data_IF_889138779521
#
_entry.id   IF_889138779521
#
_cell.length_a   1.000
_cell.length_b   1.000
_cell.length_c   1.000
_cell.angle_alpha   90.00
_cell.angle_beta   90.00
_cell.angle_gamma   90.00
#
_symmetry.space_group_name_H-M   'P 1'
#
loop_
_entity.id
_entity.type
_entity.pdbx_description
1 polymer ?
#
# COMPACT_ATOMS: atom_id res chain seq x y z
N UNK A 1 14.07 4.64 -4.44
CA UNK A 1 13.49 5.16 -3.39
C UNK A 1 13.73 4.67 -2.47
N UNK A 2 14.79 6.28 -1.30
CA UNK A 2 15.18 6.06 0.03
C UNK A 2 13.67 5.83 0.98
N UNK A 3 14.27 5.44 2.38
CA UNK A 3 13.40 4.85 3.02
C UNK A 3 13.02 6.47 3.73
N UNK A 4 14.08 7.14 3.84
CA UNK A 4 13.51 8.19 4.12
C UNK A 4 12.62 9.23 3.58
N UNK A 5 12.67 8.87 2.11
CA UNK A 5 11.52 9.69 1.35
C UNK A 5 9.89 9.25 1.67
N UNK A 6 10.35 7.92 2.04
CA UNK A 6 8.99 7.35 2.40
C UNK A 6 8.45 7.84 3.96
N UNK A 7 9.60 7.89 4.81
CA UNK A 7 9.00 8.36 6.22
C UNK A 7 8.29 9.85 5.80
N UNK A 8 9.18 10.59 5.28
CA UNK A 8 8.52 11.93 4.72
C UNK A 8 7.40 12.01 4.23
N UNK A 9 6.68 11.03 3.76
CA UNK A 9 5.19 11.19 2.72
C UNK A 9 4.59 10.42 3.86
N UNK A 10 4.85 9.59 4.58
CA UNK A 10 4.35 9.08 6.14
C UNK A 10 4.44 10.45 7.35
N UNK A 11 4.82 10.80 7.13
CA UNK A 11 4.99 12.05 8.13
C UNK A 11 4.16 13.74 8.08
N UNK A 12 4.03 13.52 6.47
CA UNK A 12 3.33 14.61 5.69
C UNK A 12 1.74 13.99 5.78
N UNK A 13 1.63 12.84 5.66
CA UNK A 13 0.44 12.75 5.36
C UNK A 13 -0.57 12.63 6.88
N UNK A 14 0.52 12.06 7.97
CA UNK A 14 -0.01 12.60 9.32
C UNK A 14 -0.22 13.70 9.92
N UNK A 15 0.68 14.57 9.43
CA UNK A 15 0.28 15.72 9.60
C UNK A 15 -0.62 16.46 9.21
N UNK A 16 -1.39 16.46 7.51
CA UNK A 16 -2.40 16.57 7.16
C UNK A 16 -3.57 15.96 8.27
N UNK A 17 -3.56 14.76 8.47
CA UNK A 17 -4.57 14.35 9.10
C UNK A 17 -5.02 14.75 11.29
N UNK A 18 -3.79 15.23 11.76
CA UNK A 18 -3.61 15.85 12.97
C UNK A 18 -4.00 14.89 13.45
N UNK A 19 -4.11 15.13 14.73
CA UNK A 19 -4.15 14.28 16.29
C UNK A 19 -5.42 13.64 16.11
N UNK A 20 -5.51 12.36 16.92
CA UNK A 20 -6.65 11.69 16.99
C UNK A 20 -7.53 11.01 15.62
N UNK A 21 -6.21 10.96 14.84
CA UNK A 21 -6.24 10.06 13.68
C UNK A 21 -6.03 8.89 13.21
N UNK A 22 -6.75 8.11 12.54
CA UNK A 22 -5.85 6.79 11.86
C UNK A 22 -6.35 6.70 10.24
N UNK A 23 -5.13 6.49 9.61
CA UNK A 23 -5.32 5.92 8.37
C UNK A 23 -5.13 4.74 8.02
N UNK A 24 -5.75 3.79 7.51
CA UNK A 24 -5.68 2.52 7.09
C UNK A 24 -5.83 2.60 5.52
N UNK A 25 -4.78 1.70 5.10
CA UNK A 25 -4.95 1.54 3.92
C UNK A 25 -4.10 -0.43 3.45
N UNK A 26 -5.12 -0.87 2.91
CA UNK A 26 -5.04 -2.30 2.17
C UNK A 26 -4.00 -2.40 1.27
N UNK A 27 -2.82 -3.50 0.95
CA UNK A 27 -2.03 -3.89 -0.11
C UNK A 27 -3.31 -3.93 -1.37
N UNK A 28 -2.51 -4.01 -1.97
CA UNK A 28 -3.66 -4.40 -3.65
C UNK A 28 -3.66 -6.09 -3.37
N UNK A 29 -4.52 -6.84 -4.13
CA UNK A 29 -4.72 -8.28 -3.94
C UNK A 29 -4.31 -9.21 -4.80
N UNK A 30 -4.05 -10.56 -4.97
CA UNK A 30 -3.69 -11.19 -5.94
C UNK A 30 -4.65 -11.05 -7.35
N UNK A 31 -4.29 -10.66 -8.45
CA UNK A 31 -5.63 -11.21 -9.34
C UNK A 31 -5.01 -12.54 -9.95
N UNK A 32 -6.03 -12.85 -10.12
CA UNK A 32 -6.44 -14.09 -10.59
C UNK A 32 -6.67 -14.54 -12.24
N UNK A 33 -5.33 -15.08 -12.99
CA UNK A 33 -5.62 -14.69 -14.18
C UNK A 33 -6.30 -16.02 -14.94
N UNK A 34 -6.24 -17.42 -14.47
CA UNK A 34 -6.65 -18.39 -14.84
C UNK A 34 -6.27 -19.37 -13.84
N UNK A 35 -7.70 -19.75 -13.31
CA UNK A 35 -7.41 -21.13 -12.04
C UNK A 35 -6.77 -21.23 -11.16
N UNK A 36 -5.58 -21.52 -10.80
CA UNK A 36 -4.59 -21.62 -10.09
C UNK A 36 -3.42 -19.97 -10.15
N UNK A 37 -3.60 -19.78 -11.45
CA UNK A 37 -2.70 -18.78 -11.82
C UNK A 37 -2.64 -17.62 -11.84
N UNK A 38 -2.05 -16.54 -11.15
CA UNK A 38 -2.32 -15.51 -11.06
C UNK A 38 -1.26 -14.58 -12.15
N UNK A 39 -1.82 -13.41 -12.42
CA UNK A 39 -1.12 -12.55 -13.27
C UNK A 39 0.12 -11.95 -11.79
N UNK A 40 1.20 -11.22 -12.79
CA UNK A 40 2.47 -11.09 -12.09
C UNK A 40 2.10 -9.38 -11.15
N UNK A 41 2.39 -9.78 -9.67
CA UNK A 41 1.54 -8.91 -8.82
C UNK A 41 2.06 -7.33 -9.21
N UNK A 42 0.84 -6.58 -8.93
CA UNK A 42 1.57 -5.06 -9.11
C UNK A 42 0.62 -4.37 -7.55
N UNK A 43 1.50 -4.27 -7.09
CA UNK A 43 0.84 -3.47 -5.50
C UNK A 43 -0.24 -1.67 -5.69
N UNK A 44 -0.65 -2.05 -4.71
CA UNK A 44 -1.76 -0.23 -4.96
C UNK A 44 -0.22 0.95 -5.01
N UNK A 45 -0.98 1.54 -5.58
CA UNK A 45 -0.28 2.88 -6.36
C UNK A 45 0.24 3.72 -4.71
N UNK A 46 -1.26 3.57 -3.74
CA UNK A 46 -1.05 4.48 -3.10
C UNK A 46 -0.50 3.81 -1.55
N UNK A 47 -0.46 2.81 -1.47
CA UNK A 47 0.06 1.90 -0.43
C UNK A 47 1.77 1.98 -1.01
N UNK A 48 1.85 1.41 -1.76
CA UNK A 48 3.44 1.71 -2.55
C UNK A 48 3.91 3.34 -2.27
N UNK A 49 3.52 4.04 -2.07
CA UNK A 49 4.04 5.19 -2.32
C UNK A 49 4.17 5.86 -0.57
N UNK A 50 3.59 5.20 0.21
CA UNK A 50 3.42 5.09 1.93
C UNK A 50 4.59 4.71 2.29
N UNK A 51 4.85 3.18 1.74
CA UNK A 51 5.30 2.10 2.05
C UNK A 51 6.74 1.71 1.52
N UNK A 52 6.54 1.59 0.22
CA UNK A 52 7.44 0.65 -0.61
C UNK A 52 7.59 -0.51 -0.02
N UNK A 53 6.34 -1.19 0.08
CA UNK A 53 6.59 -2.47 0.70
C UNK A 53 6.24 -3.69 -0.93
N UNK A 54 7.00 -4.61 -1.15
CA UNK A 54 6.17 -5.02 -2.45
C UNK A 54 5.20 -6.08 -2.47
N UNK A 55 4.81 -6.75 -1.16
CA UNK A 55 4.08 -7.79 -1.29
C UNK A 55 2.55 -7.64 -0.85
N UNK A 56 1.32 -8.86 -1.52
CA UNK A 56 -0.11 -8.62 -1.20
C UNK A 56 -0.23 -8.90 0.56
N UNK A 57 -1.37 -8.35 0.43
CA UNK A 57 -2.09 -9.52 1.94
C UNK A 57 -1.28 -8.66 3.00
N UNK A 58 -1.31 -7.55 3.14
CA UNK A 58 -0.36 -6.18 3.85
C UNK A 58 -1.29 -4.95 4.16
N UNK A 59 -1.71 -4.67 5.47
CA UNK A 59 -2.36 -3.17 5.67
C UNK A 59 -1.51 -2.39 6.31
N UNK A 60 -1.48 -1.02 5.99
CA UNK A 60 -0.64 -0.14 6.52
C UNK A 60 -1.62 0.93 7.69
N UNK A 61 -1.16 0.90 8.80
CA UNK A 61 -1.52 1.51 9.60
C UNK A 61 -0.83 2.90 10.11
N UNK A 62 -1.44 4.28 9.79
CA UNK A 62 -0.86 5.82 10.81
C UNK A 62 -1.20 6.15 11.55
N UNK A 63 -0.85 6.26 12.40
CA UNK A 63 -1.38 7.14 13.96
C UNK A 63 -0.55 7.68 14.41
N UNK A 64 -1.16 9.73 14.16
CA UNK A 64 -0.53 10.68 14.56
C UNK A 64 -0.10 10.75 15.53
N UNK A 65 0.73 11.07 16.58
CA UNK A 65 1.11 11.00 18.10
C UNK A 65 0.68 9.83 18.80
N UNK A 66 0.90 8.41 18.56
CA UNK A 66 0.94 7.49 19.18
C UNK A 66 2.31 7.04 19.66
N UNK A 67 1.89 7.22 20.78
CA UNK A 67 3.13 6.42 21.64
C UNK A 67 4.00 5.39 21.35
N UNK A 68 3.40 4.51 21.38
CA UNK A 68 3.81 2.95 20.82
C UNK A 68 4.51 3.02 19.47
N UNK A 69 3.95 3.19 18.44
CA UNK A 69 4.22 3.46 17.10
C UNK A 69 3.67 4.20 16.55
N UNK A 70 3.44 5.10 15.55
CA UNK A 70 2.64 5.83 14.90
C UNK A 70 3.55 5.14 13.34
N UNK A 71 3.78 4.58 12.74
CA UNK A 71 3.79 3.43 11.55
C UNK A 71 3.77 1.66 12.08
N UNK A 72 2.53 1.61 11.88
CA UNK A 72 2.60 0.03 11.73
C UNK A 72 2.12 -0.46 10.80
N UNK A 73 2.97 -1.78 10.29
CA UNK A 73 2.61 -2.63 8.93
C UNK A 73 2.09 -4.50 9.78
N UNK A 74 1.16 -4.23 9.17
CA UNK A 74 1.30 -5.84 9.14
C UNK A 74 0.51 -6.09 7.95
N UNK A 75 1.50 -7.78 8.21
CA UNK A 75 2.02 -8.14 6.83
C UNK A 75 1.65 -9.99 7.30
N UNK A 76 2.24 -10.81 6.27
CA UNK A 76 2.28 -11.87 6.02
C UNK A 76 3.39 -12.41 6.72
N UNK A 77 3.53 -13.62 7.73
CA UNK A 77 4.39 -14.09 8.69
C UNK A 77 5.30 -14.81 7.57
N UNK A 78 6.37 -14.93 7.97
CA UNK A 78 7.75 -16.19 7.49
C UNK A 78 6.75 -17.27 7.42
N UNK A 79 6.88 -18.26 6.29
CA UNK A 79 6.64 -19.20 6.19
C UNK A 79 7.45 -20.50 5.26
N UNK A 80 8.82 -20.61 5.78
CA UNK A 80 9.18 -22.08 5.21
C UNK A 80 9.25 -22.55 3.93
N UNK A 81 7.61 -23.36 4.30
CA UNK A 81 7.08 -24.10 3.30
C UNK A 81 6.46 -23.51 2.52
N UNK A 82 6.15 -22.54 2.57
CA UNK A 82 5.23 -21.75 1.54
C UNK A 82 6.16 -20.48 0.86
N UNK A 83 7.74 -20.41 1.16
CA UNK A 83 8.25 -20.06 1.18
C UNK A 83 9.49 -20.18 -0.65
N UNK A 84 9.07 -21.79 -0.08
CA UNK A 84 10.04 -22.74 -1.51
C UNK A 84 9.00 -22.35 -2.64
N UNK A 85 7.70 -22.10 -2.73
CA UNK A 85 6.90 -22.06 -4.00
C UNK A 85 6.59 -20.44 -4.03
N UNK A 86 6.39 -19.68 -3.20
CA UNK A 86 5.90 -18.22 -3.45
C UNK A 86 6.99 -17.71 -3.99
N UNK A 87 7.93 -17.70 -2.98
CA UNK A 87 9.56 -16.84 -3.08
C UNK A 87 9.20 -16.43 -1.78
N UNK A 88 10.32 -15.84 -1.09
CA UNK A 88 10.84 -14.97 0.06
C UNK A 88 9.68 -14.18 0.50
N UNK A 89 9.31 -14.28 2.00
CA UNK A 89 8.53 -12.90 2.27
C UNK A 89 9.23 -12.38 3.33
N UNK A 90 9.44 -10.80 3.70
CA UNK A 90 9.94 -10.00 4.33
C UNK A 90 9.17 -10.76 6.29
N UNK A 91 8.20 -11.10 5.99
CA UNK A 91 8.11 -10.92 7.48
C UNK A 91 7.74 -9.63 8.57
N UNK A 92 7.74 -9.64 9.54
CA UNK A 92 7.37 -8.71 10.85
C UNK A 92 8.72 -8.33 11.16
N UNK A 93 10.03 -8.78 11.03
CA UNK A 93 11.52 -8.09 11.29
C UNK A 93 11.70 -7.54 9.89
N UNK A 94 11.23 -7.98 9.06
CA UNK A 94 11.76 -7.48 7.71
C UNK A 94 11.01 -5.97 7.54
N UNK A 95 9.47 -6.03 8.16
CA UNK A 95 9.04 -4.95 7.83
C UNK A 95 9.40 -3.80 8.50
N UNK A 96 10.01 -3.82 9.81
CA UNK A 96 10.95 -3.11 10.97
C UNK A 96 12.21 -2.75 10.24
N UNK A 97 12.72 -3.46 9.83
CA UNK A 97 14.38 -3.55 9.51
C UNK A 97 14.47 -2.88 7.47
N UNK A 98 13.68 -2.95 6.82
CA UNK A 98 14.07 -2.93 5.31
C UNK A 98 13.09 -1.89 4.97
N UNK A 99 11.95 -1.77 5.86
CA UNK A 99 10.52 -0.77 5.41
C UNK A 99 10.85 0.16 6.59
N UNK A 100 11.27 0.39 7.53
CA UNK A 100 11.72 0.91 8.42
C UNK A 100 9.87 1.46 9.47
N UNK A 101 9.18 -0.14 9.57
CA UNK A 101 8.11 -0.09 10.04
C UNK A 101 8.65 0.32 11.97
N UNK A 102 7.80 0.89 12.42
CA UNK A 102 7.99 1.01 13.97
C UNK A 102 7.51 -0.06 14.67
N UNK A 103 6.11 -0.24 14.41
CA UNK A 103 5.73 -1.30 14.25
C UNK A 103 5.00 -2.51 13.79
N UNK A 104 5.39 -3.86 13.70
CA UNK A 104 4.48 -4.91 12.80
C UNK A 104 4.05 -6.05 13.57
N UNK A 105 2.91 -6.56 12.65
CA UNK A 105 1.86 -7.44 13.21
C UNK A 105 1.73 -8.91 12.37
N UNK A 106 1.27 -9.96 11.94
CA UNK A 106 0.41 -11.03 11.66
C UNK A 106 -0.66 -10.25 10.77
N UNK A 107 -0.95 -10.40 9.58
CA UNK A 107 -1.70 -10.18 8.73
C UNK A 107 -3.38 -11.06 9.14
N UNK A 108 -3.05 -11.84 10.21
CA UNK A 108 -3.95 -13.10 10.63
C UNK A 108 -4.61 -11.95 11.77
N UNK A 109 -3.60 -10.95 12.48
CA UNK A 109 -3.74 -10.41 13.77
C UNK A 109 -5.02 -9.10 13.51
N UNK A 110 -5.06 -8.96 12.47
CA UNK A 110 -5.13 -8.08 12.04
C UNK A 110 -7.29 -7.31 12.38
N UNK A 111 -7.56 -8.30 12.96
CA UNK A 111 -9.39 -8.30 12.87
C UNK A 111 -9.37 -8.30 14.95
N UNK A 112 -8.20 -8.59 15.41
CA UNK A 112 -8.12 -8.31 17.00
C UNK A 112 -7.20 -7.11 17.29
N UNK A 113 -6.71 -6.92 16.24
CA UNK A 113 -5.56 -5.52 17.14
C UNK A 113 -6.19 -4.20 16.45
N UNK A 114 -6.25 -4.28 14.84
CA UNK A 114 -6.75 -2.80 14.76
C UNK A 114 -8.36 -2.30 15.48
N UNK A 115 -9.08 -3.28 16.04
CA UNK A 115 -10.54 -2.33 16.70
C UNK A 115 -9.88 -1.91 17.97
N UNK A 116 -8.77 -2.30 18.63
CA UNK A 116 -8.30 -1.39 19.74
C UNK A 116 -7.26 -0.64 19.51
N UNK A 117 -7.10 -0.29 18.44
CA UNK A 117 -6.12 1.18 18.04
C UNK A 117 -7.38 2.02 17.27
N UNK A 118 -8.31 1.73 16.87
CA UNK A 118 -9.46 2.49 16.91
C UNK A 118 -10.05 3.23 17.82
N UNK A 119 -10.46 2.30 18.81
CA UNK A 119 -10.98 2.62 20.15
C UNK A 119 -10.06 3.99 20.32
N UNK A 120 -8.92 4.16 20.07
CA UNK A 120 -8.23 5.25 20.44
C UNK A 120 -8.28 6.91 19.83
N UNK A 121 -9.01 6.20 18.31
CA UNK A 121 -8.95 7.46 17.96
C UNK A 121 -10.45 8.21 17.47
N UNK A 122 -10.35 9.68 16.97
CA UNK A 122 -12.01 9.84 16.53
C UNK A 122 -12.28 9.96 15.10
N UNK A 123 -11.36 9.65 14.46
CA UNK A 123 -11.23 10.17 12.70
C UNK A 123 -10.89 8.50 11.84
N UNK A 124 -11.59 8.45 11.27
CA UNK A 124 -10.72 7.53 10.42
C UNK A 124 -10.44 7.84 8.95
N UNK A 125 -8.95 7.66 8.66
CA UNK A 125 -9.01 7.73 6.97
C UNK A 125 -8.73 6.63 6.04
N UNK A 126 -9.56 6.12 5.49
CA UNK A 126 -9.55 5.18 4.14
C UNK A 126 -9.97 5.36 2.82
N UNK A 127 -9.75 4.59 1.95
CA UNK A 127 -10.62 4.77 0.63
C UNK A 127 -11.59 4.23 0.55
N UNK A 128 -13.16 4.76 1.56
CA UNK A 128 -13.85 4.26 1.16
C UNK A 128 -14.74 4.07 0.09
N UNK A 129 -15.36 3.13 -0.86
CA UNK A 129 -16.13 2.98 -1.59
C UNK A 129 -15.44 2.40 -2.66
N UNK A 130 -13.64 2.29 -2.52
CA UNK A 130 -13.20 1.68 -3.63
C UNK A 130 -13.17 0.34 -3.70
N UNK A 131 -13.66 -0.70 -2.15
CA UNK A 131 -13.50 -1.78 -2.27
C UNK A 131 -14.59 -2.44 -1.03
N UNK A 132 -15.50 -3.14 -1.87
CA UNK A 132 -16.99 -3.37 -0.72
C UNK A 132 -15.96 -4.81 0.40
N UNK A 133 -15.41 -5.24 -0.06
CA UNK A 133 -14.61 -6.11 0.85
C UNK A 133 -14.17 -5.08 2.60
N UNK A 134 -13.28 -4.08 1.97
CA UNK A 134 -12.82 -3.09 3.16
C UNK A 134 -13.63 -2.37 4.16
N UNK A 135 -14.90 -2.18 2.81
CA UNK A 135 -16.00 -1.27 3.54
C UNK A 135 -17.19 -2.14 4.79
N UNK A 136 -16.70 -3.57 4.40
CA UNK A 136 -17.72 -4.37 5.34
C UNK A 136 -16.40 -4.72 6.02
N UNK A 137 -15.07 -4.61 6.13
CA UNK A 137 -14.58 -4.98 7.42
C UNK A 137 -14.53 -3.88 8.36
N UNK A 138 -14.28 -2.67 8.04
CA UNK A 138 -14.96 -1.28 8.94
C UNK A 138 -15.88 -1.22 9.56
N UNK A 139 -17.19 -1.20 7.96
CA UNK A 139 -18.06 -1.91 9.14
C UNK A 139 -18.35 -2.46 10.39
N UNK A 140 -17.96 -3.70 10.33
CA UNK A 140 -17.81 -4.73 11.26
C UNK A 140 -16.98 -4.45 12.55
N UNK A 141 -16.15 -3.88 12.31
CA UNK A 141 -14.90 -3.17 13.40
C UNK A 141 -15.59 -1.98 13.94
N UNK A 142 -16.43 -1.33 13.22
CA UNK A 142 -17.20 0.02 14.04
C UNK A 142 -17.78 -0.42 14.75
N UNK A 143 -18.75 -1.45 14.62
CA UNK A 143 -19.96 -2.19 14.93
C UNK A 143 -19.76 -2.69 16.33
N UNK A 144 -18.57 -3.86 16.39
CA UNK A 144 -18.20 -3.98 17.19
C UNK A 144 -17.59 -2.86 18.79
N UNK A 145 -16.68 -2.12 18.20
CA UNK A 145 -16.43 -1.01 19.11
C UNK A 145 -17.73 -0.42 19.66
N UNK A 146 -18.30 0.05 18.92
CA UNK A 146 -20.34 0.84 19.54
C UNK A 146 -20.97 0.16 20.50
N UNK A 147 -20.78 -1.99 20.52
CA UNK A 147 -21.11 -2.68 21.29
C UNK A 147 -20.73 -2.28 22.47
N UNK A 148 -19.16 -2.11 23.08
CA UNK A 148 -18.29 -1.81 23.95
C UNK A 148 -18.97 0.08 24.86
N UNK A 149 -19.61 0.58 23.24
CA UNK A 149 -19.54 2.04 24.27
C UNK A 149 -20.72 2.43 25.49
N UNK A 150 -21.21 1.14 25.99
CA UNK A 150 -21.44 1.00 27.70
C UNK A 150 -20.41 1.30 28.40
N UNK A 151 -19.38 0.79 28.51
CA UNK A 151 -18.15 1.19 29.06
C UNK A 151 -17.74 2.50 28.90
N UNK A 152 -17.62 3.31 28.13
CA UNK A 152 -17.02 4.48 27.55
C UNK A 152 -16.60 4.89 26.71
N UNK A 153 -16.28 3.98 25.93
CA UNK A 153 -15.34 4.04 24.45
C UNK A 153 -16.28 4.69 23.10
N UNK A 154 -15.67 5.69 22.85
CA UNK A 154 -16.45 6.19 21.48
C UNK A 154 -16.34 5.92 20.41
N UNK A 155 -15.46 5.10 20.00
CA UNK A 155 -14.79 4.76 18.69
C UNK A 155 -14.70 6.04 17.68
N UNK A 156 -14.12 5.73 16.81
CA UNK A 156 -14.08 7.11 15.75
C UNK A 156 -15.49 7.28 14.95
N UNK A 157 -16.03 9.05 15.36
CA UNK A 157 -17.47 9.24 14.95
C UNK A 157 -17.08 9.99 13.58
N UNK A 158 -15.98 10.08 12.84
CA UNK A 158 -15.71 10.86 11.46
C UNK A 158 -14.61 9.43 10.61
N UNK A 159 -15.34 9.96 9.21
CA UNK A 159 -14.48 8.86 7.70
C UNK A 159 -14.61 10.19 7.55
N UNK A 160 -13.00 9.75 7.02
CA UNK A 160 -12.65 11.10 6.02
C UNK A 160 -12.24 10.18 4.47
N UNK A 161 -12.56 10.48 3.54
CA UNK A 161 -11.95 9.35 2.36
C UNK A 161 -10.24 9.73 2.53
N UNK A 162 -9.06 9.03 2.44
CA UNK A 162 -8.00 9.15 2.22
C UNK A 162 -7.38 9.28 1.17
N UNK A 163 -7.89 9.18 -0.28
CA UNK A 163 -7.74 9.12 -2.03
C UNK A 163 -6.98 10.88 -1.67
N UNK A 164 -8.07 11.68 -1.52
CA UNK A 164 -7.80 13.02 -1.73
C UNK A 164 -6.54 13.71 -1.03
N UNK A 165 -5.98 13.38 0.05
CA UNK A 165 -4.87 13.57 0.50
C UNK A 165 -3.80 13.30 -0.32
N UNK A 166 -3.73 11.80 -0.02
CA UNK A 166 -2.85 11.22 -0.72
C UNK A 166 -2.52 11.29 -2.78
N UNK A 167 -3.83 11.97 -3.00
CA UNK A 167 -4.02 12.63 -4.58
C UNK A 167 -3.13 13.35 -4.84
N UNK A 168 -3.71 14.64 -3.79
CA UNK A 168 -2.79 15.83 -4.11
C UNK A 168 -1.29 15.40 -3.63
N UNK A 169 -0.78 14.88 -2.60
CA UNK A 169 0.65 14.55 -2.31
C UNK A 169 1.49 14.23 -3.79
N UNK A 170 0.43 12.82 -4.10
CA UNK A 170 1.16 12.36 -5.26
C UNK A 170 1.16 13.57 -6.85
N UNK A 171 0.06 14.60 -6.81
CA UNK A 171 0.53 15.48 -7.84
C UNK A 171 1.98 15.96 -7.81
N UNK A 172 2.55 16.68 -6.65
CA UNK A 172 3.81 17.37 -6.45
C UNK A 172 5.29 16.20 -6.26
N UNK A 173 5.50 16.34 -7.17
CA UNK A 173 6.71 14.97 -7.41
C UNK A 173 7.97 15.43 -6.51
N UNK A 174 8.21 14.96 -5.85
CA UNK A 174 9.83 15.21 -5.35
C UNK A 174 11.30 15.15 -6.29
N UNK A 175 12.09 15.36 -6.08
CA UNK A 175 13.09 15.42 -6.51
C UNK A 175 13.79 14.39 -7.06
N UNK A 176 13.37 13.22 -6.17
CA UNK A 176 13.80 11.85 -6.19
C UNK A 176 12.81 10.71 -7.54
N UNK A 177 11.11 11.33 -7.21
CA UNK A 177 10.39 11.16 -7.93
C UNK A 177 10.63 11.50 -9.73
N UNK A 178 11.13 13.10 -9.68
CA UNK A 178 11.06 13.02 -10.90
C UNK A 178 12.46 12.45 -11.78
N UNK A 179 13.31 12.28 -10.92
CA UNK A 179 14.30 11.23 -11.11
C UNK A 179 13.97 9.93 -11.81
N UNK A 180 13.19 8.96 -11.25
CA UNK A 180 12.51 7.83 -11.81
C UNK A 180 12.14 7.84 -12.86
N UNK A 181 11.08 8.93 -12.75
CA UNK A 181 9.98 9.38 -14.23
C UNK A 181 11.59 9.84 -15.20
N UNK A 182 12.36 10.60 -15.46
CA UNK A 182 13.06 11.13 -16.03
C UNK A 182 14.07 9.59 -16.72
N UNK A 183 14.31 8.45 -15.67
CA UNK A 183 15.14 7.31 -16.18
C UNK A 183 14.06 6.32 -16.93
N UNK A 184 12.66 6.35 -16.29
CA UNK A 184 11.59 5.61 -16.99
C UNK A 184 11.37 5.89 -18.49
N UNK A 185 10.91 7.67 -18.36
CA UNK A 185 11.06 8.02 -20.27
C UNK A 185 12.18 7.98 -20.75
N UNK A 186 13.70 7.70 -20.31
CA UNK A 186 14.87 7.34 -21.09
C UNK A 186 14.54 5.78 -21.56
N UNK A 187 13.97 4.81 -20.91
CA UNK A 187 14.14 3.53 -21.33
C UNK A 187 12.82 3.71 -22.16
N UNK A 188 11.79 3.85 -21.97
CA UNK A 188 10.24 4.36 -23.05
C UNK A 188 10.86 4.57 -24.51
N UNK A 189 11.80 5.83 -24.72
CA UNK A 189 12.02 6.58 -25.67
C UNK A 189 13.12 5.51 -26.87
N UNK A 190 14.47 5.01 -25.50
CA UNK A 190 15.03 4.06 -26.46
C UNK A 190 14.19 2.80 -26.79
N UNK A 191 13.44 2.15 -26.09
CA UNK A 191 12.14 0.80 -27.03
C UNK A 191 11.54 1.52 -27.98
N UNK A 192 11.01 2.71 -28.35
CA UNK A 192 10.39 3.72 -29.03
C UNK A 192 11.18 4.34 -30.13
N UNK A 193 12.35 4.40 -30.44
CA UNK A 193 13.52 4.27 -31.22
C UNK A 193 13.87 2.73 -31.63
N UNK A 194 14.05 1.79 -31.28
CA UNK A 194 13.88 0.37 -31.61
C UNK A 194 13.38 -0.08 -32.16
N UNK A 195 12.08 -0.04 -31.90
CA UNK A 195 10.92 -0.18 -32.31
C UNK A 195 10.68 0.94 -33.79
N UNK A 196 10.81 1.75 -33.86
CA UNK A 196 10.66 2.32 -35.40
C UNK A 196 12.05 1.96 -36.55
N UNK A 197 12.83 1.89 -35.53
CA UNK A 197 14.10 1.16 -36.52
C UNK A 197 13.75 -0.33 -37.07
N UNK A 198 13.13 -1.15 -36.46
CA UNK A 198 12.81 -2.72 -36.65
C UNK A 198 11.60 -2.53 -37.74
N UNK A 199 10.57 -1.89 -37.81
CA UNK A 199 9.73 -1.21 -38.32
C UNK A 199 9.99 -1.57 -40.17
N UNK A 200 9.19 -1.96 -40.54
CA UNK A 200 9.08 -2.83 -42.00
C UNK A 200 7.98 -3.41 -42.70
N UNK A 201 7.24 -3.66 -43.78
CA UNK A 201 6.07 -3.77 -44.10
C UNK A 201 6.23 -5.06 -44.50
N UNK A 202 5.11 -5.67 -43.89
CA UNK A 202 4.43 -7.45 -44.04
C UNK A 202 5.46 -7.85 -42.38
N UNK A 203 5.39 -6.92 -41.12
CA UNK A 203 5.52 -6.88 -39.70
C UNK A 203 4.16 -6.75 -39.40
N UNK A 204 3.92 -7.40 -38.38
CA UNK A 204 2.26 -7.51 -37.59
C UNK A 204 2.89 -6.88 -36.51
N UNK A 205 1.60 -6.14 -35.83
CA UNK A 205 1.64 -4.94 -34.74
C UNK A 205 2.18 -5.93 -33.43
N UNK A 206 2.04 -6.95 -33.35
CA UNK A 206 2.69 -7.76 -31.85
C UNK A 206 4.03 -7.90 -32.12
N UNK A 207 4.92 -8.11 -33.28
CA UNK A 207 6.16 -8.10 -33.25
C UNK A 207 6.78 -6.30 -33.21
N UNK A 208 6.35 -5.63 -33.41
CA UNK A 208 6.23 -4.04 -32.87
C UNK A 208 6.10 -3.86 -31.48
N UNK A 209 5.66 -5.18 -30.83
CA UNK A 209 5.18 -4.75 -29.70
C UNK A 209 6.08 -5.67 -28.90
N UNK A 210 6.69 -6.50 -29.04
CA UNK A 210 7.95 -7.45 -28.83
C UNK A 210 9.21 -6.82 -29.12
N UNK A 211 9.31 -6.14 -29.46
CA UNK A 211 10.67 -5.02 -29.47
C UNK A 211 10.80 -3.75 -28.64
N UNK A 212 9.10 -3.67 -28.20
CA UNK A 212 8.54 -2.80 -27.09
C UNK A 212 9.47 -3.10 -25.88
N UNK A 213 8.58 -4.43 -25.29
CA UNK A 213 8.53 -5.21 -24.30
C UNK A 213 10.57 -5.52 -23.79
N UNK A 214 11.29 -5.97 -24.85
CA UNK A 214 12.59 -6.55 -25.06
C UNK A 214 13.58 -5.23 -24.78
N UNK A 215 13.13 -3.98 -25.08
CA UNK A 215 14.20 -3.41 -24.95
C UNK A 215 14.90 -2.64 -24.23
#
# INVERSE_FOLDING_TARGET
MTNNEFKRRRTQLMRMMGPGSIAILPSAPMVRRNRDAYYRYRQDSDFLYLTGFPEPNAVVVLIPGRKQAEYVLFCREKDPEKEIWDGPRYGQEGAKEVFAAEDSFPIGDLDEILPRMLEQCERVFYAMGCSLELDKQMSEWISAIREKSRTGVQGPLEFVALDHYLHDMRLYKSRSEIKVMRDAAKISAKAHLRAMQRCKPGLGEWQLEAELVHA
#
